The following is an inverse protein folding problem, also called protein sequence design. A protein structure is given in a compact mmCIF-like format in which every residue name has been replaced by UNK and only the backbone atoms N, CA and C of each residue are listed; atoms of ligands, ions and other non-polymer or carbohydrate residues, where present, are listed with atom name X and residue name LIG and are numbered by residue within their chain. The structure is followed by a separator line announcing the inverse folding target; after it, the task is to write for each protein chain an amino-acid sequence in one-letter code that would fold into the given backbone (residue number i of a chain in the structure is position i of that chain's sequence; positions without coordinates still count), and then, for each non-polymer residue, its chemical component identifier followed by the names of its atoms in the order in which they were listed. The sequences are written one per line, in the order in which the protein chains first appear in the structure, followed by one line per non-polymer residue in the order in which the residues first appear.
data_IF_603334293209
#
_entry.id   IF_603334293209
#
_cell.length_a   1.000
_cell.length_b   1.000
_cell.length_c   1.000
_cell.angle_alpha   90.00
_cell.angle_beta   90.00
_cell.angle_gamma   90.00
#
_symmetry.space_group_name_H-M   'P 1'
#
loop_
_entity.id
_entity.type
_entity.pdbx_description
1 polymer ?
#
# COMPACT_ATOMS: atom_id res chain seq x y z
N UNK A 1 31.64 -6.26 -15.26
CA UNK A 1 31.03 -7.46 -14.92
C UNK A 1 29.89 -7.13 -14.09
N UNK A 2 30.19 -6.31 -12.98
CA UNK A 2 28.91 -5.60 -12.04
C UNK A 2 28.38 -5.39 -12.95
N UNK A 3 28.17 -4.43 -13.94
CA UNK A 3 26.85 -4.16 -14.79
C UNK A 3 26.14 -4.80 -15.50
N UNK A 4 26.87 -5.87 -15.83
CA UNK A 4 26.23 -7.28 -16.80
C UNK A 4 25.58 -7.93 -15.93
N UNK A 5 25.75 -8.19 -14.57
CA UNK A 5 24.77 -9.14 -13.44
C UNK A 5 23.76 -7.94 -12.94
N UNK A 6 23.77 -6.70 -12.78
CA UNK A 6 22.68 -5.73 -12.39
C UNK A 6 21.77 -5.91 -13.66
N UNK A 7 22.44 -5.76 -14.85
CA UNK A 7 21.45 -5.14 -16.47
C UNK A 7 20.34 -6.75 -16.51
N UNK A 8 21.45 -7.98 -16.10
CA UNK A 8 20.65 -9.44 -16.54
C UNK A 8 19.38 -9.49 -14.89
N UNK A 9 20.00 -8.84 -13.55
CA UNK A 9 18.71 -9.52 -12.67
C UNK A 9 17.77 -8.39 -13.13
N UNK A 10 17.82 -6.62 -13.44
CA UNK A 10 16.84 -5.90 -14.07
C UNK A 10 16.05 -6.86 -15.17
N UNK A 11 16.24 -7.18 -16.16
CA UNK A 11 15.89 -7.93 -17.30
C UNK A 11 14.88 -8.87 -16.94
N UNK A 12 15.71 -9.91 -15.95
CA UNK A 12 15.04 -11.23 -15.82
C UNK A 12 13.28 -10.68 -14.90
N UNK A 13 13.60 -9.72 -14.38
CA UNK A 13 12.67 -8.76 -13.27
C UNK A 13 11.46 -8.26 -14.29
N UNK A 14 11.79 -7.73 -15.42
CA UNK A 14 10.82 -7.14 -16.59
C UNK A 14 10.26 -8.15 -16.91
N UNK A 15 11.35 -9.04 -17.53
CA UNK A 15 10.58 -10.29 -18.17
C UNK A 15 9.59 -11.37 -16.97
N UNK A 16 10.14 -11.25 -15.90
CA UNK A 16 8.85 -12.15 -14.82
C UNK A 16 7.75 -11.11 -15.18
N UNK A 17 7.80 -10.04 -15.01
CA UNK A 17 6.70 -8.75 -14.85
C UNK A 17 6.02 -8.97 -16.24
N UNK A 18 6.23 -8.90 -17.34
CA UNK A 18 6.16 -9.01 -18.77
C UNK A 18 5.17 -10.41 -18.47
N UNK A 19 6.20 -11.89 -18.57
CA UNK A 19 5.45 -12.64 -18.38
C UNK A 19 3.91 -13.22 -17.36
N UNK A 20 4.31 -12.54 -16.38
CA UNK A 20 3.03 -12.23 -15.37
C UNK A 20 1.80 -11.21 -15.92
N UNK A 21 2.17 -10.67 -16.90
CA UNK A 21 0.99 -10.04 -17.43
C UNK A 21 0.10 -10.86 -18.41
N UNK A 22 0.04 -11.70 -18.54
CA UNK A 22 -0.58 -13.19 -19.69
C UNK A 22 -1.73 -13.89 -18.41
N UNK A 23 -0.90 -13.91 -16.83
CA UNK A 23 -1.52 -14.40 -16.47
C UNK A 23 -2.44 -13.61 -15.04
N UNK A 24 -3.03 -12.94 -15.47
CA UNK A 24 -3.16 -11.80 -14.68
C UNK A 24 -4.14 -12.35 -13.27
N UNK A 25 -3.38 -12.71 -12.42
CA UNK A 25 -4.05 -13.28 -11.25
C UNK A 25 -3.71 -12.15 -10.42
N UNK A 26 -4.73 -12.20 -8.93
CA UNK A 26 -4.74 -11.02 -7.76
C UNK A 26 -3.42 -10.83 -7.54
N UNK A 27 -2.53 -9.77 -8.35
CA UNK A 27 -1.17 -9.28 -7.55
C UNK A 27 -1.09 -8.15 -6.78
N UNK A 28 -0.49 -8.71 -5.46
CA UNK A 28 -0.27 -8.33 -4.25
C UNK A 28 -1.98 -8.02 -3.74
N UNK A 29 -2.32 -8.18 -3.64
CA UNK A 29 -3.85 -8.22 -3.64
C UNK A 29 -4.42 -9.34 -2.64
N UNK A 30 -5.72 -9.32 -2.06
CA UNK A 30 -5.76 -10.21 -0.68
C UNK A 30 -5.88 -11.59 -1.36
N UNK A 31 -5.38 -12.43 0.30
CA UNK A 31 -4.86 -13.76 -0.41
C UNK A 31 -6.08 -14.50 -0.74
N UNK A 32 -7.70 -14.34 0.08
CA UNK A 32 -9.13 -14.73 -0.31
C UNK A 32 -8.79 -14.81 -1.84
N UNK A 33 -9.08 -13.59 -2.47
CA UNK A 33 -8.84 -13.10 -3.71
C UNK A 33 -7.98 -14.37 -5.12
N UNK A 34 -6.58 -14.47 -4.50
CA UNK A 34 -5.75 -15.03 -5.10
C UNK A 34 -6.04 -16.85 -4.91
N UNK A 35 -6.65 -17.17 -3.77
CA UNK A 35 -7.11 -18.40 -4.04
C UNK A 35 -8.28 -18.51 -4.33
N UNK A 36 -9.55 -17.86 -4.59
CA UNK A 36 -10.57 -18.08 -5.36
C UNK A 36 -10.52 -17.72 -6.73
N UNK A 37 -9.66 -17.01 -6.97
CA UNK A 37 -9.30 -16.64 -8.43
C UNK A 37 -8.30 -17.89 -9.03
N UNK A 38 -7.48 -19.14 -8.07
CA UNK A 38 -6.68 -20.01 -8.61
C UNK A 38 -7.94 -21.54 -8.24
N UNK A 39 -8.66 -21.57 -7.42
CA UNK A 39 -9.63 -22.64 -7.40
C UNK A 39 -11.14 -22.37 -7.95
N UNK A 40 -11.34 -21.55 -8.29
CA UNK A 40 -12.59 -20.77 -9.03
C UNK A 40 -13.77 -20.56 -8.12
N UNK A 41 -14.91 -19.92 -8.20
CA UNK A 41 -15.84 -19.58 -6.95
C UNK A 41 -16.97 -20.48 -7.18
N UNK A 42 -17.36 -20.78 -5.93
CA UNK A 42 -18.78 -21.83 -5.36
C UNK A 42 -19.63 -21.32 -5.89
N UNK A 43 -20.83 -22.03 -6.60
CA UNK A 43 -22.11 -21.65 -7.16
C UNK A 43 -22.51 -20.61 -5.95
N UNK A 44 -23.31 -19.87 -6.63
CA UNK A 44 -24.04 -18.94 -5.88
C UNK A 44 -23.35 -17.68 -5.05
N UNK A 45 -21.98 -17.57 -4.94
CA UNK A 45 -21.22 -16.65 -4.96
C UNK A 45 -20.24 -16.26 -5.90
N UNK A 46 -20.58 -16.01 -6.95
CA UNK A 46 -19.80 -15.37 -8.35
C UNK A 46 -20.25 -13.96 -7.92
N UNK A 47 -21.34 -13.24 -7.78
CA UNK A 47 -21.91 -12.05 -7.71
C UNK A 47 -20.83 -11.13 -7.09
N UNK A 48 -20.78 -11.77 -5.63
CA UNK A 48 -19.72 -11.05 -5.10
C UNK A 48 -18.54 -11.56 -4.61
N UNK A 49 -18.19 -12.21 -5.35
CA UNK A 49 -16.93 -12.83 -6.12
C UNK A 49 -16.00 -11.45 -6.82
N UNK A 50 -16.71 -11.34 -7.99
CA UNK A 50 -16.90 -10.62 -8.99
C UNK A 50 -16.71 -9.12 -8.20
N UNK A 51 -17.73 -9.16 -7.64
CA UNK A 51 -17.84 -7.15 -6.83
C UNK A 51 -16.49 -7.15 -5.86
N UNK A 52 -15.58 -8.09 -5.30
CA UNK A 52 -14.49 -7.67 -4.34
C UNK A 52 -13.27 -7.88 -5.47
N UNK A 53 -13.42 -8.98 -6.65
CA UNK A 53 -12.46 -8.11 -7.18
C UNK A 53 -12.73 -7.21 -8.19
N UNK A 54 -13.57 -6.62 -8.63
CA UNK A 54 -13.95 -5.15 -8.23
C UNK A 54 -12.91 -3.97 -7.47
N UNK A 55 -13.40 -4.20 -6.20
CA UNK A 55 -12.54 -3.85 -5.44
C UNK A 55 -11.34 -3.47 -5.35
N UNK A 56 -10.87 -4.92 -5.47
CA UNK A 56 -8.67 -5.35 -5.86
C UNK A 56 -9.08 -4.33 -6.95
N UNK A 57 -9.38 -4.09 -8.56
CA UNK A 57 -9.38 -3.67 -9.75
C UNK A 57 -8.91 -2.36 -9.67
N UNK A 58 -10.53 -1.53 -9.18
CA UNK A 58 -9.93 -0.05 -8.82
C UNK A 58 -8.71 0.13 -8.26
N UNK A 59 -7.90 -0.31 -6.69
CA UNK A 59 -7.00 0.03 -6.34
C UNK A 59 -5.67 -0.28 -7.30
N UNK A 60 -6.14 -1.16 -8.17
CA UNK A 60 -4.90 -2.12 -8.93
C UNK A 60 -4.32 -1.28 -10.12
N UNK A 61 -5.36 -0.86 -10.68
CA UNK A 61 -5.42 -0.32 -12.28
C UNK A 61 -6.83 1.16 -12.09
N UNK A 62 -6.89 1.68 -12.01
CA UNK A 62 -7.80 2.76 -11.43
C UNK A 62 -8.20 3.64 -12.91
N UNK A 63 -7.81 3.54 -14.21
CA UNK A 63 -7.67 3.97 -15.25
C UNK A 63 -8.85 2.38 -16.00
N UNK A 64 -8.23 1.15 -15.90
CA UNK A 64 -8.90 0.62 -16.99
C UNK A 64 -9.54 -0.63 -16.15
N UNK A 65 -9.81 -0.53 -15.08
CA UNK A 65 -10.47 -1.67 -14.13
C UNK A 65 -12.03 -1.77 -14.64
N UNK A 66 -12.68 -1.04 -15.16
CA UNK A 66 -13.65 -1.65 -16.06
C UNK A 66 -13.65 -2.99 -17.04
N UNK A 67 -12.60 -2.54 -17.56
CA UNK A 67 -12.22 -4.04 -19.09
C UNK A 67 -12.10 -4.85 -18.01
N UNK A 68 -10.98 -4.88 -17.18
CA UNK A 68 -10.18 -5.67 -16.30
C UNK A 68 -11.80 -6.27 -15.74
N UNK A 69 -12.55 -6.01 -15.18
CA UNK A 69 -13.79 -7.01 -14.10
C UNK A 69 -14.31 -7.56 -15.49
N UNK A 70 -14.53 -7.40 -16.39
CA UNK A 70 -15.00 -8.01 -17.91
C UNK A 70 -14.47 -9.43 -18.13
N UNK A 71 -12.89 -9.32 -17.86
CA UNK A 71 -12.13 -10.08 -18.16
C UNK A 71 -11.99 -11.02 -16.93
N UNK A 72 -11.72 -10.58 -16.06
CA UNK A 72 -11.85 -11.46 -14.88
C UNK A 72 -13.41 -12.26 -14.52
N UNK A 73 -14.63 -11.70 -14.86
CA UNK A 73 -15.30 -12.33 -15.23
C UNK A 73 -15.25 -13.84 -16.18
N UNK A 74 -15.13 -13.52 -17.22
CA UNK A 74 -14.62 -14.98 -18.28
C UNK A 74 -13.66 -15.64 -17.56
N UNK A 75 -12.49 -14.99 -16.90
CA UNK A 75 -11.50 -16.10 -16.79
C UNK A 75 -11.56 -17.13 -15.47
N UNK A 76 -12.30 -16.18 -14.62
CA UNK A 76 -12.68 -16.49 -13.10
C UNK A 76 -13.93 -17.30 -12.59
N UNK A 77 -14.90 -16.55 -13.29
CA UNK A 77 -16.12 -17.27 -13.18
C UNK A 77 -16.99 -18.49 -14.08
N UNK A 78 -17.22 -19.11 -13.49
CA UNK A 78 -17.24 -20.62 -14.48
C UNK A 78 -19.79 -21.43 -13.11
N UNK A 79 -19.93 -20.54 -14.33
CA UNK A 79 -20.13 -20.06 -15.58
C UNK A 79 -19.99 -18.45 -15.82
N UNK A 80 -19.20 -18.07 -16.50
CA UNK A 80 -19.40 -16.28 -16.37
C UNK A 80 -20.50 -15.62 -15.77
N UNK A 81 -20.73 -14.55 -15.46
CA UNK A 81 -21.69 -13.75 -15.13
C UNK A 81 -22.36 -13.00 -15.99
N UNK A 82 -23.93 -12.88 -16.46
CA UNK A 82 -24.23 -12.25 -17.13
C UNK A 82 -23.82 -10.61 -17.74
N UNK A 83 -23.58 -10.77 -18.94
CA UNK A 83 -23.23 -8.62 -19.16
C UNK A 83 -23.92 -7.83 -17.91
N UNK A 84 -25.76 -7.97 -18.04
CA UNK A 84 -26.59 -7.27 -17.20
C UNK A 84 -25.91 -7.14 -15.93
N UNK A 85 -25.53 -8.62 -15.24
CA UNK A 85 -25.29 -8.01 -13.74
C UNK A 85 -23.55 -7.65 -13.73
N UNK A 86 -22.51 -7.62 -14.53
CA UNK A 86 -21.44 -7.08 -14.69
C UNK A 86 -21.74 -5.84 -14.73
N UNK A 87 -22.61 -5.09 -15.28
CA UNK A 87 -23.19 -3.99 -15.15
C UNK A 87 -23.24 -3.21 -14.68
N UNK A 88 -23.90 -3.96 -13.68
CA UNK A 88 -25.00 -3.42 -12.00
C UNK A 88 -23.35 -3.26 -11.31
N UNK A 89 -22.77 -4.44 -11.37
CA UNK A 89 -21.13 -4.16 -10.05
C UNK A 89 -20.44 -3.15 -11.04
N UNK A 90 -20.40 -3.02 -11.78
CA UNK A 90 -19.57 -1.51 -12.52
C UNK A 90 -20.42 -0.73 -12.05
N UNK A 91 -21.72 -0.30 -12.42
CA UNK A 91 -22.67 0.89 -11.67
C UNK A 91 -22.04 1.36 -10.25
N UNK A 92 -22.44 -0.24 -9.28
CA UNK A 92 -22.07 -0.17 -7.90
C UNK A 92 -20.67 0.36 -7.54
N UNK A 93 -19.94 -0.18 -7.97
CA UNK A 93 -18.47 0.32 -7.48
C UNK A 93 -18.37 2.00 -8.16
N UNK A 94 -18.36 2.22 -9.13
CA UNK A 94 -18.81 3.70 -9.64
C UNK A 94 -19.33 4.70 -8.46
N UNK A 95 -20.34 4.29 -7.63
CA UNK A 95 -20.95 5.40 -6.76
C UNK A 95 -20.32 6.09 -5.50
N UNK A 96 -19.18 4.77 -4.85
CA UNK A 96 -18.14 5.11 -4.01
C UNK A 96 -17.25 4.32 -4.11
N UNK A 97 -16.30 4.56 -3.03
CA UNK A 97 -14.81 3.87 -2.65
C UNK A 97 -15.84 2.81 -1.79
N UNK A 98 -15.87 1.30 -1.85
CA UNK A 98 -16.21 0.25 -1.45
C UNK A 98 -14.66 -0.19 -0.80
N UNK A 99 -14.99 -0.83 0.54
CA UNK A 99 -14.17 -1.71 1.15
C UNK A 99 -14.42 -2.95 1.07
N UNK A 100 -13.49 -3.87 0.94
CA UNK A 100 -13.88 -5.53 0.76
C UNK A 100 -14.93 -6.29 1.21
N UNK A 101 -15.75 -6.79 0.78
CA UNK A 101 -16.65 -7.64 1.68
C UNK A 101 -16.07 -8.93 2.60
N UNK A 102 -15.23 -8.56 3.73
CA UNK A 102 -14.83 -9.68 4.73
C UNK A 102 -15.38 -10.85 5.12
N UNK A 103 -16.51 -10.06 5.70
CA UNK A 103 -17.05 -11.30 6.30
C UNK A 103 -18.37 -11.59 5.59
N UNK A 104 -18.59 -11.78 4.53
CA UNK A 104 -19.51 -12.46 3.37
C UNK A 104 -18.85 -13.32 2.45
N UNK A 105 -20.00 -14.68 2.19
CA UNK A 105 -18.90 -15.21 1.67
C UNK A 105 -18.90 -15.16 0.25
N UNK A 106 -17.92 -15.66 -0.63
CA UNK A 106 -17.09 -16.94 -0.47
C UNK A 106 -15.72 -16.26 0.02
N UNK A 107 -15.25 -14.60 0.31
CA UNK A 107 -14.91 -14.26 0.96
C UNK A 107 -14.28 -14.79 2.46
N UNK A 108 -14.97 -14.90 3.02
CA UNK A 108 -14.57 -15.21 5.02
C UNK A 108 -14.08 -16.64 4.90
N UNK A 109 -13.92 -17.78 4.36
CA UNK A 109 -13.92 -19.06 3.98
C UNK A 109 -12.41 -18.69 3.61
N UNK A 110 -12.00 -18.11 3.06
CA UNK A 110 -10.67 -18.19 2.83
C UNK A 110 -9.77 -16.90 3.40
N UNK A 111 -10.47 -16.62 3.91
CA UNK A 111 -9.86 -14.84 4.79
C UNK A 111 -8.55 -14.84 5.41
N UNK A 112 -7.59 -14.32 5.30
CA UNK A 112 -6.15 -14.44 5.92
C UNK A 112 -5.85 -12.71 6.29
N UNK A 113 -7.02 -12.21 7.13
CA UNK A 113 -6.48 -10.38 7.90
C UNK A 113 -4.78 -10.45 7.70
N UNK A 114 -4.43 -11.65 8.43
CA UNK A 114 -2.62 -10.64 9.07
C UNK A 114 -1.90 -10.83 7.78
N UNK A 115 -2.39 -11.65 6.54
CA UNK A 115 -1.26 -11.65 5.34
C UNK A 115 -2.06 -10.18 4.26
N UNK A 116 -3.39 -10.26 4.25
CA UNK A 116 -3.70 -8.91 3.72
C UNK A 116 -3.68 -7.56 4.46
N UNK A 117 -3.58 -7.30 5.49
CA UNK A 117 -3.06 -6.47 5.80
C UNK A 117 -1.54 -6.21 5.67
N UNK A 118 -0.68 -6.76 4.89
CA UNK A 118 0.46 -6.43 4.71
C UNK A 118 0.50 -6.04 2.98
N UNK A 119 -0.65 -6.42 2.52
CA UNK A 119 -0.74 -6.40 0.97
C UNK A 119 -0.71 -4.87 0.43
N UNK A 120 0.04 -4.34 -0.34
CA UNK A 120 -0.44 -3.13 -1.30
C UNK A 120 -2.19 -2.64 -1.21
N UNK A 121 -2.56 -3.51 -2.02
CA UNK A 121 -3.93 -3.68 -2.65
C UNK A 121 -4.86 -4.15 -1.58
N UNK A 122 -4.78 -4.59 -0.67
CA UNK A 122 -5.32 -5.39 0.78
C UNK A 122 -6.34 -4.72 1.59
N UNK A 123 -6.70 -5.01 2.41
CA UNK A 123 -7.66 -4.52 3.32
C UNK A 123 -7.22 -3.39 4.70
N UNK A 124 -5.69 -3.23 4.06
CA UNK A 124 -5.20 -2.50 5.06
C UNK A 124 -4.05 -1.28 4.94
N UNK A 125 -3.98 -1.01 3.55
CA UNK A 125 -2.54 -0.25 3.53
C UNK A 125 -3.24 1.41 3.99
N UNK A 126 -4.24 1.72 4.82
CA UNK A 126 -4.66 2.37 5.58
C UNK A 126 -4.70 2.25 7.00
N UNK A 127 -4.18 1.21 7.87
CA UNK A 127 -4.28 0.86 9.04
C UNK A 127 -3.26 -0.17 9.57
N UNK A 128 -2.30 0.23 7.94
CA UNK A 128 -0.83 -0.14 8.61
C UNK A 128 -0.34 0.97 8.93
N UNK A 129 0.53 0.57 10.39
CA UNK A 129 1.17 1.87 10.74
C UNK A 129 2.48 1.92 9.84
N UNK A 130 3.30 3.26 9.56
CA UNK A 130 4.43 3.09 8.63
C UNK A 130 5.02 3.02 9.28
N UNK A 131 6.59 2.59 8.72
CA UNK A 131 7.49 1.87 9.07
C UNK A 131 8.42 2.98 8.70
N UNK A 132 9.22 3.31 9.86
CA UNK A 132 10.48 4.87 9.84
C UNK A 132 11.82 4.24 10.39
N UNK A 133 12.67 4.66 9.45
CA UNK A 133 13.84 4.80 10.32
C UNK A 133 13.91 5.50 11.59
N UNK A 134 14.97 5.44 11.88
CA UNK A 134 15.28 6.11 13.05
C UNK A 134 15.06 8.33 12.96
N UNK A 135 14.40 8.24 13.77
CA UNK A 135 14.19 9.83 14.08
C UNK A 135 15.20 10.42 15.30
N UNK A 136 15.85 11.68 14.83
CA UNK A 136 16.81 12.44 15.47
C UNK A 136 16.40 14.10 15.50
N UNK A 137 16.91 14.52 16.59
CA UNK A 137 15.63 15.88 16.97
C UNK A 137 17.62 16.81 17.12
N UNK A 138 17.68 17.82 16.66
CA UNK A 138 18.69 18.65 16.43
C UNK A 138 18.46 19.84 17.63
N UNK A 139 18.94 19.84 18.12
CA UNK A 139 18.09 20.91 19.75
C UNK A 139 18.68 22.40 19.31
N UNK A 140 17.95 23.02 18.10
CA UNK A 140 18.08 24.21 17.92
C UNK A 140 16.47 25.04 18.40
N UNK A 141 16.30 26.38 18.49
CA UNK A 141 14.94 26.96 18.87
C UNK A 141 14.74 27.56 17.82
N UNK A 142 13.75 27.29 16.22
CA UNK A 142 13.00 26.10 16.69
C UNK A 142 14.09 25.12 16.37
N UNK A 143 13.23 23.67 16.80
CA UNK A 143 14.01 22.11 17.13
C UNK A 143 13.85 21.80 15.41
N UNK A 144 15.12 21.46 14.75
CA UNK A 144 14.44 20.56 13.30
C UNK A 144 14.71 18.65 13.71
N UNK A 145 14.25 18.49 12.95
CA UNK A 145 14.04 17.00 12.66
C UNK A 145 14.28 16.12 12.10
N UNK A 146 15.03 15.08 11.80
CA UNK A 146 15.42 14.35 11.15
C UNK A 146 14.66 12.72 10.84
N UNK A 147 13.79 12.42 10.04
CA UNK A 147 13.52 11.49 10.03
C UNK A 147 13.77 10.77 8.89
N UNK A 148 14.13 9.23 8.69
CA UNK A 148 15.04 7.84 7.75
C UNK A 148 13.82 7.73 7.10
N UNK A 149 12.99 7.65 6.30
CA UNK A 149 12.26 7.57 5.59
C UNK A 149 12.62 6.58 4.44
N UNK A 150 12.59 5.18 3.87
CA UNK A 150 13.01 4.61 3.65
C UNK A 150 15.00 4.44 2.91
N UNK A 151 15.30 4.70 2.36
CA UNK A 151 16.95 5.17 2.13
C UNK A 151 16.90 6.57 2.01
N UNK A 152 16.54 7.79 2.41
CA UNK A 152 16.59 8.96 2.31
C UNK A 152 16.31 9.52 4.02
N UNK A 153 17.16 11.00 4.11
CA UNK A 153 16.65 11.49 5.56
C UNK A 153 15.93 12.79 4.76
N UNK A 154 14.60 13.03 5.55
CA UNK A 154 14.05 13.99 5.89
C UNK A 154 14.13 15.08 6.87
N UNK A 155 14.11 15.93 6.29
CA UNK A 155 14.04 17.57 7.52
C UNK A 155 12.47 17.87 7.59
N UNK A 156 12.46 18.12 8.55
CA UNK A 156 11.02 18.01 9.17
C UNK A 156 10.92 19.29 10.15
N UNK A 157 10.16 20.33 10.24
CA UNK A 157 10.02 20.91 11.30
C UNK A 157 8.87 20.43 11.99
N UNK A 158 8.66 20.92 13.86
CA UNK A 158 7.92 19.96 14.44
C UNK A 158 5.94 20.04 14.05
N UNK A 159 6.06 21.10 13.02
CA UNK A 159 4.57 20.81 12.80
C UNK A 159 4.59 20.07 11.64
N UNK A 160 5.60 19.98 10.79
CA UNK A 160 5.17 18.97 10.16
C UNK A 160 5.62 17.20 9.84
N UNK A 161 6.02 17.25 11.17
CA UNK A 161 6.31 15.89 12.08
C UNK A 161 4.85 15.89 13.20
N UNK A 162 4.26 16.39 13.35
CA UNK A 162 2.63 16.28 14.31
C UNK A 162 1.58 15.91 13.03
N UNK A 163 1.79 17.07 11.63
CA UNK A 163 0.61 16.85 10.98
C UNK A 163 0.79 15.99 10.09
N UNK A 164 0.25 14.80 9.87
CA UNK A 164 0.02 13.85 8.91
C UNK A 164 0.04 14.54 7.61
N UNK A 165 -0.85 15.67 7.23
CA UNK A 165 -0.75 16.13 5.72
C UNK A 165 0.01 16.92 5.49
N UNK A 166 1.04 17.62 5.89
CA UNK A 166 2.02 18.28 6.46
C UNK A 166 3.42 17.41 5.95
N UNK A 167 3.01 16.53 6.88
CA UNK A 167 4.11 15.17 6.41
C UNK A 167 4.60 14.63 4.87
N UNK A 168 2.75 14.39 4.87
CA UNK A 168 2.53 14.12 2.99
C UNK A 168 3.41 14.88 2.48
N UNK A 169 2.77 16.07 2.07
CA UNK A 169 3.38 17.15 1.20
C UNK A 169 4.70 17.33 1.38
N UNK A 170 5.82 17.55 2.75
CA UNK A 170 6.83 17.07 2.69
C UNK A 170 7.32 15.92 2.03
N UNK A 171 7.09 14.68 2.24
CA UNK A 171 7.25 13.89 1.78
C UNK A 171 7.29 14.11 -0.29
N UNK A 172 6.01 14.38 -0.57
CA UNK A 172 6.02 14.31 -1.97
C UNK A 172 6.83 15.51 -2.78
N UNK A 173 7.41 16.84 -1.56
CA UNK A 173 8.27 17.50 -2.25
C UNK A 173 9.88 17.21 -2.56
N UNK A 174 10.05 16.27 -1.53
CA UNK A 174 11.40 16.07 -1.41
C UNK A 174 11.70 14.09 -2.01
N UNK A 175 10.84 13.58 -1.65
CA UNK A 175 10.77 12.19 -2.20
C UNK A 175 10.22 11.99 -3.66
N UNK A 176 9.26 12.63 -3.64
CA UNK A 176 8.77 12.93 -4.97
C UNK A 176 7.94 11.56 -4.87
N UNK A 177 7.28 11.09 -3.78
CA UNK A 177 6.48 10.02 -3.27
C UNK A 177 5.22 10.60 -2.54
N UNK A 178 4.28 9.93 -3.11
CA UNK A 178 2.73 10.28 -1.82
C UNK A 178 3.08 9.36 -0.91
N UNK A 179 3.17 9.99 0.26
CA UNK A 179 2.91 8.94 1.99
C UNK A 179 1.54 8.82 2.09
N UNK A 180 1.28 7.60 2.17
CA UNK A 180 -0.56 7.25 2.20
C UNK A 180 -1.13 7.93 3.62
N UNK A 181 -1.70 8.47 3.54
CA UNK A 181 -2.41 9.12 5.07
C UNK A 181 -3.47 7.54 5.73
N UNK A 182 -2.78 7.58 6.89
CA UNK A 182 -3.33 6.69 7.94
C UNK A 182 -4.48 7.29 8.75
N UNK A 183 -5.06 6.31 9.93
CA UNK A 183 -5.91 6.64 10.88
C UNK A 183 -5.33 7.82 11.93
N UNK A 184 -5.87 8.61 12.46
CA UNK A 184 -5.13 9.75 12.87
C UNK A 184 -4.67 9.38 14.37
N UNK A 185 -5.39 7.58 15.14
CA UNK A 185 -4.67 7.29 16.13
C UNK A 185 -3.60 6.36 15.77
N UNK A 186 -3.45 5.77 14.57
CA UNK A 186 -2.41 5.03 14.19
C UNK A 186 -1.18 6.30 13.83
N UNK A 187 -1.26 6.92 13.65
CA UNK A 187 -0.20 7.83 13.02
C UNK A 187 0.21 8.56 14.46
N UNK A 188 -0.78 8.73 15.75
CA UNK A 188 -0.33 9.29 16.97
C UNK A 188 0.78 8.09 17.77
N UNK A 189 -0.21 7.05 17.56
CA UNK A 189 0.78 5.55 17.93
C UNK A 189 2.44 5.53 17.23
N UNK A 190 2.30 5.90 16.36
CA UNK A 190 3.86 5.86 15.16
C UNK A 190 4.66 6.83 15.70
N UNK A 191 4.12 8.34 15.74
CA UNK A 191 5.14 9.33 16.50
C UNK A 191 5.41 9.03 17.82
N UNK A 192 4.62 8.17 18.87
CA UNK A 192 5.13 8.13 19.92
C UNK A 192 6.10 6.89 20.11
N UNK A 193 5.73 5.67 19.32
CA UNK A 193 6.84 5.03 19.09
C UNK A 193 8.34 5.49 18.69
N UNK A 194 8.17 6.76 17.66
CA UNK A 194 9.87 7.07 17.10
C UNK A 194 10.24 8.10 18.18
N UNK A 195 9.33 9.23 19.16
CA UNK A 195 9.97 10.07 20.24
C UNK A 195 10.31 9.00 21.57
N UNK A 196 9.85 8.12 21.65
CA UNK A 196 10.46 7.23 22.70
C UNK A 196 11.80 6.78 22.07
N UNK A 197 12.12 6.35 20.82
CA UNK A 197 13.47 6.14 20.32
C UNK A 197 14.31 7.02 19.60
N UNK A 198 14.27 8.72 19.64
CA UNK A 198 14.65 9.52 19.75
C UNK A 198 15.73 10.23 19.93
N UNK A 199 17.38 9.84 18.59
CA UNK A 199 18.12 10.64 19.10
C UNK A 199 18.40 11.91 19.07
N UNK A 200 18.80 12.47 20.78
CA UNK A 200 18.78 13.64 20.30
C UNK A 200 20.09 14.65 19.54
N UNK A 201 20.22 15.43 19.21
CA UNK A 201 21.55 16.35 18.69
C UNK A 201 21.91 17.52 19.52
N UNK A 202 23.19 17.77 20.32
CA UNK A 202 23.29 18.87 20.86
C UNK A 202 24.47 19.57 19.97
N UNK A 203 23.80 20.99 19.45
CA UNK A 203 25.10 21.87 19.09
C UNK A 203 25.57 22.44 20.05
N UNK A 204 26.75 22.58 19.93
CA UNK A 204 27.99 23.32 20.67
C UNK A 204 28.11 24.30 20.38
N UNK A 205 28.68 25.11 21.36
CA UNK A 205 27.94 26.66 21.42
C UNK A 205 29.63 27.37 20.29
N UNK A 206 30.33 26.68 19.97
CA UNK A 206 31.43 26.32 18.77
C UNK A 206 30.85 26.56 17.19
N UNK A 207 29.19 26.05 16.97
CA UNK A 207 28.72 25.44 15.68
C UNK A 207 29.48 24.01 15.17
N UNK A 208 29.82 23.22 16.24
CA UNK A 208 30.48 22.02 16.62
C UNK A 208 29.25 20.64 16.54
N UNK A 209 28.97 19.51 15.95
CA UNK A 209 28.07 19.07 16.07
C UNK A 209 28.43 17.78 16.97
N UNK A 210 28.05 17.93 17.95
CA UNK A 210 28.63 16.82 19.52
C UNK A 210 27.57 15.65 18.79
N UNK A 211 27.48 14.60 17.75
CA UNK A 211 27.05 13.31 17.64
C UNK A 211 27.86 11.78 17.86
N UNK A 212 28.11 11.53 18.47
CA UNK A 212 28.29 9.76 17.94
C UNK A 212 28.10 8.99 17.25
N UNK A 213 28.60 9.39 15.67
CA UNK A 213 27.98 8.14 14.84
C UNK A 213 28.97 6.66 15.16
N UNK A 214 28.00 5.90 15.90
CA UNK A 214 28.55 4.40 15.65
C UNK A 214 27.67 4.12 14.79
#
# INVERSE_FOLDING_TARGET
EFLQLYTKHVVSDIDRIANQSSNKGIVDGPPCLQSLCAQGFPEGTRNNGLFNIGVYLRKFDPENWKTLIEEYNRNYMTPPLPSSEVVTIIKQLEKKDYAYRCKEQPIVSFCNASICKTRKYGIGADNVAPQFGSLSKLCTDPPIWFLDVEDQRLELSTEDLQMQQKFQRRCMDILNFPFPLVKSYIWQETLRNLMSNVIEIEVSSDGSVAGQFE
#
